data_IF_591137071802
#
_entry.id   IF_591137071802
#
_cell.length_a   1.000
_cell.length_b   1.000
_cell.length_c   1.000
_cell.angle_alpha   90.00
_cell.angle_beta   90.00
_cell.angle_gamma   90.00
#
_symmetry.space_group_name_H-M   'P 1'
#
loop_
_entity.id
_entity.type
_entity.pdbx_description
1 polymer ?
#
# COMPACT_ATOMS: atom_id res chain seq x y z
N UNK A 1 19.27 0.85 5.06
CA UNK A 1 18.54 0.47 6.16
C UNK A 1 17.62 -0.76 5.25
N UNK A 2 17.62 -1.67 6.03
CA UNK A 2 17.50 -2.96 5.87
C UNK A 2 15.92 -3.27 6.75
N UNK A 3 14.80 -3.80 6.03
CA UNK A 3 13.83 -4.06 6.45
C UNK A 3 13.82 -5.30 7.35
N UNK A 4 14.05 -5.55 8.49
CA UNK A 4 14.14 -6.38 9.35
C UNK A 4 12.66 -7.38 9.74
N UNK A 5 12.80 -8.94 9.35
CA UNK A 5 11.59 -9.39 9.02
C UNK A 5 10.71 -9.79 10.40
N UNK A 6 11.82 -9.36 11.39
CA UNK A 6 11.18 -9.84 12.59
C UNK A 6 10.57 -8.39 12.92
N UNK A 7 10.91 -7.42 12.98
CA UNK A 7 10.40 -6.17 13.16
C UNK A 7 8.89 -5.98 12.14
N UNK A 8 9.07 -6.48 10.97
CA UNK A 8 7.14 -6.89 9.81
C UNK A 8 6.79 -7.58 10.44
N UNK A 9 6.97 -8.69 11.05
CA UNK A 9 6.10 -9.75 12.05
C UNK A 9 6.03 -8.90 13.76
N UNK A 10 6.83 -8.23 14.29
CA UNK A 10 5.99 -7.95 15.31
C UNK A 10 5.26 -6.28 14.82
N UNK A 11 5.30 -5.96 13.91
CA UNK A 11 3.95 -5.24 13.53
C UNK A 11 2.90 -5.79 12.81
N UNK A 12 3.06 -7.32 12.45
CA UNK A 12 1.45 -7.53 12.09
C UNK A 12 0.85 -7.87 13.47
N UNK A 13 1.77 -8.55 13.96
CA UNK A 13 1.20 -9.56 15.28
C UNK A 13 0.24 -7.79 15.87
N UNK A 14 0.76 -6.58 15.96
CA UNK A 14 0.20 -5.39 17.10
C UNK A 14 -1.22 -5.00 16.07
N UNK A 15 -1.47 -5.10 14.52
CA UNK A 15 -2.25 -4.92 14.00
C UNK A 15 -3.65 -5.51 13.94
N UNK A 16 -3.91 -5.55 15.39
CA UNK A 16 -5.98 -5.89 15.85
C UNK A 16 -6.38 -4.59 15.92
N UNK A 17 -7.90 -5.02 15.80
CA UNK A 17 -8.87 -4.29 16.13
C UNK A 17 -9.07 -3.03 17.46
N UNK A 18 -8.47 -3.54 18.32
CA UNK A 18 -8.10 -2.96 19.76
C UNK A 18 -6.83 -2.14 19.64
N UNK A 19 -5.85 -2.31 19.52
CA UNK A 19 -4.34 -1.71 19.39
C UNK A 19 -3.85 -0.83 18.02
N UNK A 20 -4.50 -1.19 17.05
CA UNK A 20 -4.34 -0.28 15.83
C UNK A 20 -4.24 1.13 15.82
N UNK A 21 -2.99 1.72 15.24
CA UNK A 21 -2.99 3.62 15.55
C UNK A 21 -4.07 3.47 14.03
N UNK A 22 -4.45 3.06 13.36
CA UNK A 22 -4.87 3.57 11.67
C UNK A 22 -6.45 4.27 12.28
N UNK A 23 -6.27 5.49 11.54
CA UNK A 23 -6.98 6.72 11.88
C UNK A 23 -8.21 6.76 10.60
N UNK A 24 -7.42 5.93 9.70
CA UNK A 24 -8.19 6.61 8.39
C UNK A 24 -8.03 5.55 6.79
N UNK A 25 -8.93 4.89 6.18
CA UNK A 25 -8.51 4.02 5.04
C UNK A 25 -8.88 4.84 3.79
N UNK A 26 -8.73 4.64 2.65
CA UNK A 26 -8.34 5.02 1.19
C UNK A 26 -8.09 3.98 0.65
N UNK A 27 -9.24 3.94 -0.96
CA UNK A 27 -8.56 3.07 -1.60
C UNK A 27 -9.85 2.79 -2.78
N UNK A 28 -9.81 2.47 -3.81
CA UNK A 28 -10.86 1.88 -4.87
C UNK A 28 -11.25 0.63 -4.95
N UNK A 29 -12.15 0.11 -5.73
CA UNK A 29 -12.36 -1.34 -6.30
C UNK A 29 -11.92 -0.88 -7.58
N UNK A 30 -11.18 -2.09 -8.01
CA UNK A 30 -10.66 -1.99 -9.77
C UNK A 30 -10.91 -3.36 -10.09
N UNK A 31 -11.35 -3.16 -11.20
CA UNK A 31 -11.55 -4.14 -12.06
C UNK A 31 -9.82 -4.94 -12.59
N UNK A 32 -9.84 -6.14 -13.43
CA UNK A 32 -8.82 -6.70 -14.11
C UNK A 32 -8.30 -5.31 -15.22
N UNK A 33 -9.10 -5.18 -15.90
CA UNK A 33 -9.04 -3.84 -16.69
C UNK A 33 -8.75 -2.50 -16.41
N UNK A 34 -8.66 -2.47 -15.22
CA UNK A 34 -8.24 -1.11 -14.15
C UNK A 34 -9.56 -0.46 -14.32
N UNK A 35 -10.29 -0.40 -14.59
CA UNK A 35 -11.82 0.37 -14.43
C UNK A 35 -12.01 0.61 -12.96
N UNK A 36 -12.43 1.75 -12.86
CA UNK A 36 -12.42 1.91 -11.34
C UNK A 36 -13.49 1.86 -10.54
N UNK A 37 -14.82 1.12 -10.22
CA UNK A 37 -16.13 1.06 -9.66
C UNK A 37 -16.26 1.51 -8.41
N UNK A 38 -15.67 3.14 -8.36
CA UNK A 38 -15.88 3.84 -7.11
C UNK A 38 -14.60 4.14 -6.44
N UNK A 39 -14.80 4.59 -5.46
CA UNK A 39 -13.23 5.38 -4.01
C UNK A 39 -14.11 5.37 -3.15
N UNK A 40 -13.27 4.61 -1.76
CA UNK A 40 -13.29 5.59 -0.83
C UNK A 40 -12.73 5.90 0.08
N UNK A 41 -12.84 7.13 0.98
CA UNK A 41 -12.16 7.68 1.84
C UNK A 41 -12.62 8.10 2.98
N UNK A 42 -12.76 6.68 4.17
CA UNK A 42 -13.19 6.71 5.21
C UNK A 42 -12.67 6.84 6.52
N UNK A 43 -13.10 7.53 7.68
CA UNK A 43 -12.88 6.71 8.95
C UNK A 43 -12.88 5.49 9.23
N UNK A 44 -11.56 5.32 9.60
CA UNK A 44 -11.57 3.49 10.39
C UNK A 44 -12.02 3.56 11.27
N UNK A 45 -12.56 4.32 12.13
CA UNK A 45 -13.56 4.20 13.72
C UNK A 45 -14.60 4.06 13.41
N UNK A 46 -15.07 4.47 11.89
CA UNK A 46 -16.48 4.60 11.57
C UNK A 46 -17.25 2.96 10.99
N UNK A 47 -16.07 2.33 10.47
CA UNK A 47 -16.50 1.02 9.83
C UNK A 47 -16.92 -0.48 11.06
N UNK A 48 -18.05 -1.14 11.10
CA UNK A 48 -18.27 -2.26 11.61
C UNK A 48 -16.96 -2.72 11.80
N UNK A 49 -16.93 -3.61 12.98
CA UNK A 49 -15.99 -4.29 13.44
C UNK A 49 -15.54 -5.25 12.99
N UNK A 50 -16.40 -5.91 11.88
CA UNK A 50 -15.91 -6.73 10.30
C UNK A 50 -15.27 -6.17 10.01
N UNK A 51 -15.97 -5.60 9.12
CA UNK A 51 -14.77 -4.34 8.29
C UNK A 51 -13.53 -4.14 8.62
N UNK A 52 -13.44 -3.70 10.09
CA UNK A 52 -11.83 -3.49 10.28
C UNK A 52 -11.08 -4.44 10.48
N UNK A 53 -12.22 -5.74 10.49
CA UNK A 53 -10.68 -6.83 10.72
C UNK A 53 -9.98 -7.31 9.39
N UNK A 54 -11.29 -7.29 8.43
CA UNK A 54 -10.84 -7.38 6.96
C UNK A 54 -10.18 -6.82 6.44
N UNK A 55 -10.24 -5.50 6.81
CA UNK A 55 -9.11 -4.30 6.38
C UNK A 55 -7.70 -4.44 6.97
N UNK A 56 -7.75 -4.97 8.32
CA UNK A 56 -6.65 -5.51 9.10
C UNK A 56 -5.87 -6.51 8.23
N UNK A 57 -6.05 -7.41 8.21
CA UNK A 57 -6.13 -9.15 7.40
C UNK A 57 -5.40 -8.18 6.22
N UNK A 58 -5.92 -7.11 5.07
CA UNK A 58 -5.46 -6.96 3.72
C UNK A 58 -4.03 -6.23 4.26
N UNK A 59 -4.27 -5.17 5.28
CA UNK A 59 -3.19 -4.94 5.53
C UNK A 59 -2.22 -4.96 5.98
N UNK A 60 -2.33 -6.31 6.65
CA UNK A 60 -1.61 -7.46 7.57
C UNK A 60 -0.22 -8.26 6.22
N UNK A 61 -0.77 -8.15 4.98
CA UNK A 61 -0.43 -8.82 3.46
C UNK A 61 0.60 -8.02 2.92
N UNK A 62 0.14 -6.57 3.11
CA UNK A 62 0.88 -5.81 2.35
C UNK A 62 2.31 -5.50 2.76
N UNK A 63 3.01 -5.88 4.26
CA UNK A 63 4.19 -5.54 4.85
C UNK A 63 5.14 -6.93 4.10
N UNK A 64 4.67 -8.24 3.40
CA UNK A 64 5.14 -8.86 3.09
C UNK A 64 5.12 -9.39 1.62
N UNK A 65 4.23 -8.34 0.95
CA UNK A 65 3.92 -8.28 -0.79
C UNK A 65 5.41 -8.05 -1.56
N UNK A 66 5.54 -9.12 -2.61
CA UNK A 66 6.73 -9.03 -3.51
C UNK A 66 7.02 -7.61 -4.03
N UNK A 67 6.07 -6.74 -4.30
CA UNK A 67 5.82 -5.14 -4.75
C UNK A 67 6.98 -4.34 -3.39
N UNK A 68 6.85 -5.02 -2.33
CA UNK A 68 7.51 -4.03 -1.21
C UNK A 68 8.69 -4.83 -0.91
N UNK A 69 9.13 -5.87 -1.13
CA UNK A 69 10.60 -6.44 -1.09
C UNK A 69 11.60 -5.75 -2.50
N UNK A 70 10.67 -5.04 -3.37
CA UNK A 70 11.26 -4.47 -4.63
C UNK A 70 11.07 -3.23 -4.53
N UNK A 71 10.67 -2.49 -3.66
CA UNK A 71 11.03 -1.00 -3.37
C UNK A 71 11.90 -0.35 -3.44
N UNK A 72 12.71 -0.17 -4.53
CA UNK A 72 13.66 1.01 -4.49
C UNK A 72 13.64 2.17 -3.31
N UNK A 73 14.92 1.98 -2.33
CA UNK A 73 14.66 3.74 -2.26
C UNK A 73 15.79 4.49 -3.16
N UNK A 74 14.93 5.39 -3.49
CA UNK A 74 14.98 6.86 -4.58
C UNK A 74 16.31 7.42 -3.33
N UNK A 75 17.13 8.05 -3.30
CA UNK A 75 17.48 9.10 -2.38
C UNK A 75 17.43 9.95 -3.38
N UNK A 76 16.97 11.10 -2.94
CA UNK A 76 17.40 12.73 -3.66
C UNK A 76 18.13 13.01 -3.30
N UNK A 77 19.43 13.65 -4.87
CA UNK A 77 20.78 14.07 -4.00
C UNK A 77 19.93 15.82 -3.53
N UNK A 78 21.03 15.94 -2.52
CA UNK A 78 21.08 17.15 -1.91
C UNK A 78 21.05 18.28 -2.40
N UNK A 79 21.22 18.74 -3.57
CA UNK A 79 21.43 19.80 -5.00
C UNK A 79 19.73 19.61 -5.27
N UNK A 80 18.71 18.98 -5.04
CA UNK A 80 17.51 19.41 -5.78
C UNK A 80 16.81 19.07 -5.08
N UNK A 81 16.86 19.05 -3.83
CA UNK A 81 15.63 19.21 -2.46
C UNK A 81 14.87 20.48 -2.54
N UNK A 82 13.30 20.14 -3.46
CA UNK A 82 12.91 21.43 -3.32
C UNK A 82 12.83 22.10 -5.21
N UNK A 83 13.43 21.39 -5.93
CA UNK A 83 13.27 21.94 -7.18
C UNK A 83 12.43 21.28 -8.00
N UNK A 84 12.18 22.07 -8.70
CA UNK A 84 11.08 21.68 -10.38
C UNK A 84 11.16 20.29 -10.31
N UNK A 85 12.73 20.03 -10.81
CA UNK A 85 12.95 18.27 -11.60
C UNK A 85 12.43 17.04 -10.30
N UNK A 86 12.70 17.68 -9.04
CA UNK A 86 12.16 16.83 -7.75
C UNK A 86 10.66 16.60 -8.25
N UNK A 87 9.74 17.68 -8.25
CA UNK A 87 8.33 17.47 -8.61
C UNK A 87 8.20 16.65 -9.77
N UNK A 88 9.14 16.96 -10.81
CA UNK A 88 8.45 16.15 -11.94
C UNK A 88 9.13 14.82 -11.86
N UNK A 89 10.14 14.35 -11.00
CA UNK A 89 10.56 12.82 -10.50
C UNK A 89 9.95 12.37 -9.70
N UNK A 90 8.92 13.42 -8.41
CA UNK A 90 7.96 12.79 -8.01
C UNK A 90 6.60 11.92 -8.37
N UNK A 91 6.29 12.77 -9.42
CA UNK A 91 5.21 12.76 -10.49
C UNK A 91 5.37 11.51 -11.03
N UNK A 92 6.41 11.28 -11.90
CA UNK A 92 6.82 10.09 -12.79
C UNK A 92 7.45 9.08 -11.90
N UNK A 93 7.66 8.87 -10.41
CA UNK A 93 7.73 7.49 -9.65
C UNK A 93 6.65 7.12 -9.52
N UNK A 94 5.34 8.44 -9.05
CA UNK A 94 4.29 7.96 -8.59
C UNK A 94 2.96 7.23 -9.85
N UNK A 95 3.77 7.58 -11.10
CA UNK A 95 2.88 7.00 -12.35
C UNK A 95 4.45 5.19 -12.58
N UNK A 96 4.85 5.31 -12.12
CA UNK A 96 5.40 4.16 -12.13
C UNK A 96 4.89 3.12 -10.64
N UNK A 97 4.85 3.59 -9.86
CA UNK A 97 4.52 3.04 -8.55
C UNK A 97 3.04 2.49 -9.12
N UNK A 98 2.56 2.95 -9.65
CA UNK A 98 0.99 2.95 -10.14
C UNK A 98 0.82 2.04 -10.88
N UNK A 99 1.97 2.10 -12.22
CA UNK A 99 1.99 0.90 -12.78
C UNK A 99 2.53 -0.31 -12.65
N UNK A 100 3.43 -0.09 -11.54
CA UNK A 100 3.80 -1.48 -10.89
C UNK A 100 2.65 -2.43 -9.81
N UNK A 101 2.02 -1.03 -9.30
CA UNK A 101 0.85 -1.96 -8.32
C UNK A 101 -0.17 -2.50 -9.31
N UNK A 102 -0.44 -1.68 -10.42
CA UNK A 102 -1.20 -2.39 -11.24
C UNK A 102 -0.87 -3.84 -11.98
N UNK A 103 0.03 -4.00 -12.35
CA UNK A 103 1.20 -5.37 -12.76
C UNK A 103 0.74 -6.21 -11.22
N UNK A 104 1.51 -5.78 -10.46
CA UNK A 104 1.31 -6.77 -9.10
C UNK A 104 -0.46 -7.24 -8.36
N UNK A 105 -1.32 -6.44 -8.72
CA UNK A 105 -2.78 -6.51 -8.51
C UNK A 105 -3.28 -7.59 -10.00
N UNK A 106 -2.56 -7.40 -10.81
CA UNK A 106 -2.90 -8.72 -11.82
C UNK A 106 -2.45 -10.30 -11.68
N UNK A 107 -1.42 -10.24 -11.13
CA UNK A 107 -0.40 -11.48 -10.22
C UNK A 107 -0.98 -11.81 -9.31
N UNK A 108 -1.49 -11.30 -8.03
CA UNK A 108 -2.26 -11.62 -7.44
C UNK A 108 -3.80 -11.95 -7.67
N UNK A 109 -4.44 -11.49 -8.16
CA UNK A 109 -5.92 -11.87 -8.99
C UNK A 109 -5.67 -13.42 -9.52
N UNK A 110 -4.65 -13.67 -10.57
CA UNK A 110 -4.35 -14.76 -11.08
C UNK A 110 -3.76 -15.62 -9.68
N UNK A 111 -3.21 -15.28 -8.83
CA UNK A 111 -3.29 -16.74 -7.67
C UNK A 111 -4.20 -16.34 -6.82
N UNK A 112 -5.08 -16.00 -6.48
CA UNK A 112 -6.50 -16.38 -5.81
C UNK A 112 -7.87 -16.48 -6.69
N UNK A 113 -7.26 -17.19 -7.93
CA UNK A 113 -8.13 -17.17 -8.76
C UNK A 113 -8.02 -19.24 -8.98
N UNK A 114 -8.04 -19.42 -8.01
CA UNK A 114 -8.03 -20.83 -7.50
C UNK A 114 -9.42 -21.04 -6.57
#
# INVERSE_FOLDING_TARGET
>A
MNINREEMLALTRRMTVKRTSMTRISGCYADAEGFIDGTFNVNFLKLSPAEREKNLELAKTVPFAQTNQNLKRYAFPESGQGSMLCICFMIGMIFLQRRRIRNDWENLSRCLSI
#
